data_IF_567556796140
#
_entry.id   IF_567556796140
#
_cell.length_a   1.000
_cell.length_b   1.000
_cell.length_c   1.000
_cell.angle_alpha   90.00
_cell.angle_beta   90.00
_cell.angle_gamma   90.00
#
_symmetry.space_group_name_H-M   'P 1'
#
loop_
_entity.id
_entity.type
_entity.pdbx_description
1 polymer ?
#
# COMPACT_ATOMS: atom_id res chain seq x y z
N UNK A 1 37.34 -14.94 -7.34
CA UNK A 1 37.46 -14.57 -5.95
C UNK A 1 39.04 -14.18 -5.29
N UNK A 2 38.94 -12.91 -4.74
CA UNK A 2 40.77 -12.79 -3.82
C UNK A 2 41.27 -14.19 -3.10
N UNK A 3 42.45 -13.73 -3.16
CA UNK A 3 43.30 -15.01 -2.91
C UNK A 3 42.87 -15.46 -1.63
N UNK A 4 42.66 -14.03 -0.29
CA UNK A 4 41.84 -14.32 0.75
C UNK A 4 40.67 -15.18 1.40
N UNK A 5 39.63 -15.02 0.36
CA UNK A 5 38.82 -15.82 0.15
C UNK A 5 38.76 -17.13 -0.27
N UNK A 6 39.64 -17.29 -1.02
CA UNK A 6 39.97 -18.85 -1.64
C UNK A 6 40.62 -19.70 -0.36
N UNK A 7 41.38 -19.19 0.48
CA UNK A 7 41.87 -19.91 1.49
C UNK A 7 40.97 -20.12 2.73
N UNK A 8 39.98 -19.16 3.22
CA UNK A 8 39.01 -19.57 3.72
C UNK A 8 38.06 -20.60 3.05
N UNK A 9 37.91 -20.33 1.93
CA UNK A 9 36.94 -21.54 1.16
C UNK A 9 38.12 -23.00 1.46
N UNK A 10 38.95 -23.00 1.50
CA UNK A 10 40.31 -24.02 1.97
C UNK A 10 39.76 -24.38 3.24
N UNK A 11 39.55 -23.69 3.68
CA UNK A 11 39.97 -24.36 5.42
C UNK A 11 38.39 -24.59 5.94
N UNK A 12 36.98 -24.31 5.38
CA UNK A 12 35.61 -24.49 5.13
C UNK A 12 35.51 -25.50 4.64
N UNK A 13 36.75 -26.22 3.57
CA UNK A 13 36.22 -27.82 2.94
C UNK A 13 37.11 -29.03 4.31
N UNK A 14 37.84 -28.11 4.87
CA UNK A 14 38.35 -29.37 6.07
C UNK A 14 37.67 -30.36 7.14
N UNK A 15 36.20 -29.93 6.90
CA UNK A 15 34.84 -30.55 7.40
C UNK A 15 34.69 -30.00 9.25
N UNK A 16 35.53 -29.18 9.77
CA UNK A 16 35.70 -28.63 11.35
C UNK A 16 34.62 -28.39 11.50
N UNK A 17 34.02 -28.90 12.70
CA UNK A 17 32.52 -28.62 12.99
C UNK A 17 31.50 -28.93 12.06
N UNK A 18 31.03 -29.28 11.01
CA UNK A 18 30.13 -29.41 10.20
C UNK A 18 29.72 -28.38 9.62
N UNK A 19 30.76 -27.54 9.58
CA UNK A 19 30.31 -25.91 8.59
C UNK A 19 29.67 -26.47 7.29
N UNK A 20 30.57 -27.36 6.51
CA UNK A 20 30.09 -27.75 5.11
C UNK A 20 28.64 -27.96 5.01
N UNK A 21 28.04 -28.91 5.76
CA UNK A 21 26.48 -28.99 5.94
C UNK A 21 25.97 -27.93 6.18
N UNK A 22 26.02 -27.07 7.11
CA UNK A 22 25.24 -25.32 7.82
C UNK A 22 25.80 -24.41 5.87
N UNK A 23 26.62 -24.59 5.57
CA UNK A 23 26.85 -23.40 4.32
C UNK A 23 26.09 -24.23 3.27
N UNK A 24 26.20 -25.86 3.01
CA UNK A 24 25.05 -26.18 1.93
C UNK A 24 23.56 -26.14 2.08
N UNK A 25 23.36 -26.32 3.69
CA UNK A 25 21.95 -25.65 4.18
C UNK A 25 21.27 -24.19 4.02
N UNK A 26 22.37 -23.28 4.43
CA UNK A 26 22.04 -21.97 3.59
C UNK A 26 21.95 -21.58 2.65
N UNK A 27 23.38 -22.11 1.90
CA UNK A 27 23.31 -22.17 0.16
C UNK A 27 21.42 -22.81 -0.37
N UNK A 28 20.81 -23.60 0.20
CA UNK A 28 19.80 -24.29 -0.45
C UNK A 28 18.57 -23.32 0.11
N UNK A 29 18.27 -22.80 1.48
CA UNK A 29 17.47 -21.48 1.85
C UNK A 29 17.80 -20.40 1.01
N UNK A 30 18.90 -19.68 0.45
CA UNK A 30 19.32 -18.89 -0.51
C UNK A 30 18.36 -19.21 -1.91
N UNK A 31 19.07 -20.23 -2.47
CA UNK A 31 18.47 -20.61 -3.84
C UNK A 31 16.39 -20.58 -3.71
N UNK A 32 16.18 -21.25 -2.73
CA UNK A 32 14.30 -21.30 -2.20
C UNK A 32 13.97 -19.14 -2.13
N UNK A 33 14.94 -18.91 -1.39
CA UNK A 33 14.52 -17.87 -1.02
C UNK A 33 14.73 -16.42 -2.97
N UNK A 34 16.24 -16.84 -3.30
CA UNK A 34 15.96 -16.54 -5.03
C UNK A 34 14.46 -16.43 -6.08
N UNK A 35 14.43 -18.24 -5.42
CA UNK A 35 12.98 -18.56 -6.33
C UNK A 35 11.88 -16.81 -6.51
N UNK A 36 11.54 -16.70 -5.12
CA UNK A 36 10.46 -15.57 -5.17
C UNK A 36 10.59 -14.22 -5.04
N UNK A 37 12.36 -13.88 -5.81
CA UNK A 37 12.47 -12.54 -6.01
C UNK A 37 12.48 -12.71 -7.45
N UNK A 38 12.34 -13.46 -7.99
CA UNK A 38 12.66 -13.69 -9.76
C UNK A 38 10.98 -12.54 -10.13
N UNK A 39 11.05 -11.61 -11.04
CA UNK A 39 10.88 -10.06 -11.23
C UNK A 39 9.38 -10.49 -10.99
N UNK A 40 8.50 -9.01 -10.50
CA UNK A 40 7.13 -9.12 -10.40
C UNK A 40 6.85 -8.49 -12.06
N UNK A 41 6.33 -9.87 -12.29
CA UNK A 41 6.38 -9.98 -13.87
C UNK A 41 5.37 -8.68 -14.87
N UNK A 42 5.95 -8.10 -15.44
CA UNK A 42 5.61 -6.44 -15.81
C UNK A 42 4.03 -7.17 -16.48
N UNK A 43 3.98 -8.54 -17.04
CA UNK A 43 3.18 -9.14 -17.35
C UNK A 43 1.62 -9.14 -16.61
N UNK A 44 2.10 -8.96 -15.88
CA UNK A 44 0.97 -8.87 -14.68
C UNK A 44 -0.14 -7.40 -14.76
N UNK A 45 0.68 -6.35 -14.44
CA UNK A 45 0.46 -5.18 -14.81
C UNK A 45 -0.54 -4.76 -16.02
N UNK A 46 0.23 -5.40 -17.25
CA UNK A 46 -0.09 -5.22 -18.67
C UNK A 46 -1.58 -6.14 -18.92
N UNK A 47 -1.94 -7.21 -18.17
CA UNK A 47 -3.03 -8.07 -17.76
C UNK A 47 -4.43 -7.34 -17.04
N UNK A 48 -3.65 -6.45 -15.67
CA UNK A 48 -4.44 -5.92 -15.37
C UNK A 48 -5.02 -4.59 -16.32
N UNK A 49 -4.45 -4.44 -17.23
CA UNK A 49 -4.93 -2.93 -18.13
C UNK A 49 -5.64 -3.66 -19.21
N UNK A 50 -4.94 -4.53 -19.69
CA UNK A 50 -6.13 -5.55 -20.52
C UNK A 50 -7.30 -5.90 -20.36
N UNK A 51 -7.52 -6.37 -18.82
CA UNK A 51 -8.84 -7.06 -18.42
C UNK A 51 -9.59 -5.48 -18.46
N UNK A 52 -9.36 -4.37 -17.98
CA UNK A 52 -9.80 -2.89 -17.84
C UNK A 52 -10.12 -2.28 -19.01
N UNK A 53 -9.57 -2.20 -19.81
CA UNK A 53 -10.06 -2.15 -21.37
C UNK A 53 -10.66 -2.78 -21.68
N UNK A 54 -10.70 -4.32 -22.10
CA UNK A 54 -11.74 -4.93 -21.63
C UNK A 54 -13.54 -4.90 -21.46
N UNK A 55 -13.10 -4.49 -19.72
CA UNK A 55 -14.14 -3.68 -19.65
C UNK A 55 -14.85 -3.11 -20.13
N UNK A 56 -13.65 -1.63 -20.49
CA UNK A 56 -14.15 -0.25 -20.45
C UNK A 56 -14.87 -0.32 -21.90
N UNK A 57 -14.43 -0.80 -22.78
CA UNK A 57 -14.46 -1.20 -24.01
C UNK A 57 -15.07 -1.85 -24.87
N UNK A 58 -15.03 -3.20 -24.07
CA UNK A 58 -15.49 -4.29 -24.92
C UNK A 58 -14.67 -4.48 -25.06
N UNK A 59 -12.88 -4.69 -25.97
CA UNK A 59 -11.79 -4.76 -26.35
C UNK A 59 -10.30 -5.09 -26.00
N UNK A 60 -9.39 -6.03 -26.50
CA UNK A 60 -8.55 -6.20 -25.77
C UNK A 60 -7.54 -4.65 -26.19
N UNK A 61 -7.96 -3.59 -26.96
CA UNK A 61 -7.14 -2.39 -26.99
C UNK A 61 -8.31 -1.53 -26.58
N UNK A 62 -7.77 -0.24 -26.51
CA UNK A 62 -8.54 0.87 -25.98
C UNK A 62 -8.91 1.19 -28.20
N UNK A 63 -9.99 1.01 -28.40
CA UNK A 63 -10.55 1.47 -30.08
C UNK A 63 -10.05 3.12 -30.24
N UNK A 64 -9.83 3.49 -31.36
CA UNK A 64 -9.69 4.90 -31.80
C UNK A 64 -11.00 5.39 -32.17
N UNK A 65 -12.39 4.43 -32.33
CA UNK A 65 -13.45 4.87 -31.94
C UNK A 65 -14.21 4.09 -31.05
N UNK A 66 -15.02 4.60 -30.23
CA UNK A 66 -16.10 3.57 -28.95
C UNK A 66 -17.52 3.74 -29.97
N UNK A 67 -17.96 2.56 -30.45
CA UNK A 67 -19.39 2.08 -30.41
C UNK A 67 -20.23 1.09 -29.51
N UNK A 68 -21.27 1.18 -30.26
CA UNK A 68 -22.66 0.06 -29.92
C UNK A 68 -22.05 -0.92 -30.51
N UNK A 69 -21.83 -2.03 -30.01
CA UNK A 69 -21.33 -3.69 -30.38
C UNK A 69 -22.47 -4.76 -30.52
N UNK A 70 -23.82 -4.73 -29.52
CA UNK A 70 -24.82 -5.24 -29.36
C UNK A 70 -25.51 -5.26 -30.91
N UNK A 71 -26.17 -5.88 -31.37
CA UNK A 71 -27.18 -5.57 -32.47
C UNK A 71 -28.36 -4.73 -32.19
N UNK A 72 -28.80 -4.14 -32.41
CA UNK A 72 -30.09 -2.95 -32.04
C UNK A 72 -30.26 -1.82 -33.29
N UNK A 73 -31.44 -1.29 -33.56
CA UNK A 73 -31.85 -0.09 -34.06
C UNK A 73 -32.68 1.50 -33.13
N UNK A 74 -32.55 1.26 -31.97
CA UNK A 74 -32.95 2.20 -30.97
C UNK A 74 -32.24 2.06 -29.30
N UNK A 75 -32.54 2.77 -28.63
CA UNK A 75 -31.90 2.56 -27.37
C UNK A 75 -32.48 1.95 -26.56
N UNK A 76 -33.75 1.38 -26.75
CA UNK A 76 -34.08 0.15 -25.75
C UNK A 76 -33.77 -1.02 -26.26
N UNK A 77 -33.20 -1.53 -27.14
CA UNK A 77 -32.17 -2.34 -27.80
C UNK A 77 -30.98 -2.54 -27.12
N UNK A 78 -30.51 -1.29 -27.15
CA UNK A 78 -29.37 -1.46 -26.78
C UNK A 78 -28.94 -1.52 -25.29
N UNK A 79 -29.83 -1.10 -24.61
CA UNK A 79 -29.59 -0.99 -23.19
C UNK A 79 -31.10 -1.74 -22.63
N UNK A 80 -31.70 -2.36 -22.89
CA UNK A 80 -32.61 -3.88 -22.49
C UNK A 80 -34.18 -2.90 -22.21
N UNK A 81 -34.57 -3.72 -22.62
CA UNK A 81 -36.66 -3.77 -22.41
C UNK A 81 -37.08 -4.40 -21.41
N UNK A 82 -38.09 -4.09 -20.53
CA UNK A 82 -39.10 -4.62 -19.54
C UNK A 82 -38.30 -5.79 -18.57
N UNK A 83 -37.44 -5.72 -17.81
CA UNK A 83 -36.79 -6.51 -16.36
C UNK A 83 -36.74 -8.01 -17.32
N UNK A 84 -36.81 -8.22 -18.63
CA UNK A 84 -36.89 -9.42 -19.28
C UNK A 84 -35.53 -10.01 -20.07
N UNK A 85 -35.28 -8.62 -20.75
CA UNK A 85 -33.79 -8.51 -22.05
C UNK A 85 -33.29 -7.38 -21.27
N UNK A 86 -32.38 -8.15 -21.67
CA UNK A 86 -30.48 -7.69 -21.37
C UNK A 86 -30.10 -6.36 -22.12
N UNK A 87 -29.62 -5.19 -22.11
CA UNK A 87 -28.98 -4.56 -23.37
C UNK A 87 -28.13 -5.39 -24.19
N UNK A 88 -27.92 -5.29 -25.55
CA UNK A 88 -27.30 -6.02 -26.12
C UNK A 88 -25.81 -4.97 -26.41
N UNK A 89 -26.12 -3.26 -26.28
CA UNK A 89 -24.61 -3.04 -26.12
C UNK A 89 -24.08 -2.95 -24.94
N UNK A 90 -25.26 -2.64 -23.88
CA UNK A 90 -24.62 -2.45 -22.69
C UNK A 90 -24.08 -3.35 -21.77
N UNK A 91 -24.46 -4.86 -21.77
CA UNK A 91 -23.91 -6.35 -21.31
C UNK A 91 -22.53 -6.36 -21.93
N UNK A 92 -21.92 -5.72 -23.35
CA UNK A 92 -20.46 -5.79 -23.77
C UNK A 92 -19.81 -4.97 -23.11
N UNK A 93 -19.66 -3.66 -23.02
CA UNK A 93 -18.80 -2.81 -22.22
C UNK A 93 -19.31 -1.78 -21.34
N UNK A 94 -18.78 -1.17 -20.53
CA UNK A 94 -18.56 -0.03 -19.60
C UNK A 94 -19.43 1.37 -20.22
N UNK A 95 -18.82 1.19 -21.58
CA UNK A 95 -19.07 2.74 -22.39
C UNK A 95 -20.13 2.70 -22.91
N UNK A 96 -20.82 1.92 -23.61
CA UNK A 96 -22.40 0.89 -23.55
C UNK A 96 -23.22 1.94 -22.67
N UNK A 97 -22.71 0.86 -21.47
CA UNK A 97 -23.64 1.12 -19.84
C UNK A 97 -23.75 2.68 -19.88
N UNK A 98 -22.87 3.22 -19.60
CA UNK A 98 -22.97 4.73 -19.11
C UNK A 98 -23.37 5.24 -20.30
N UNK A 99 -23.17 5.28 -21.64
CA UNK A 99 -24.35 5.75 -22.41
C UNK A 99 -25.61 5.58 -22.33
N UNK A 100 -26.17 4.26 -21.85
CA UNK A 100 -27.53 4.28 -21.64
C UNK A 100 -27.74 4.77 -20.19
N UNK A 101 -27.31 5.79 -19.54
CA UNK A 101 -27.43 6.04 -18.19
C UNK A 101 -27.23 7.79 -18.78
N UNK A 102 -25.92 8.29 -19.56
CA UNK A 102 -25.85 9.62 -19.43
C UNK A 102 -26.28 10.17 -20.65
N UNK A 103 -26.48 9.24 -21.50
CA UNK A 103 -26.50 9.93 -22.71
C UNK A 103 -27.82 10.24 -22.69
N UNK A 104 -28.23 11.40 -23.71
CA UNK A 104 -29.60 11.60 -24.31
C UNK A 104 -29.94 11.47 -26.04
N UNK A 105 -31.56 10.72 -26.22
CA UNK A 105 -31.58 10.27 -27.32
C UNK A 105 -31.38 11.08 -28.00
N UNK A 106 -30.64 11.19 -29.55
CA UNK A 106 -30.36 11.90 -30.71
C UNK A 106 -32.20 12.24 -31.14
N UNK A 107 -33.50 12.09 -31.12
CA UNK A 107 -34.70 12.14 -31.42
C UNK A 107 -35.47 12.92 -30.86
N UNK A 108 -34.72 13.58 -29.28
CA UNK A 108 -35.12 13.94 -28.56
C UNK A 108 -34.35 15.54 -27.54
N UNK A 109 -32.98 15.61 -28.26
CA UNK A 109 -32.43 16.61 -28.12
C UNK A 109 -31.72 15.98 -26.55
N UNK A 110 -30.62 17.12 -26.41
CA UNK A 110 -29.62 17.03 -25.63
C UNK A 110 -30.21 17.68 -23.75
N UNK A 111 -30.75 16.68 -23.17
CA UNK A 111 -31.62 16.89 -22.28
C UNK A 111 -31.54 15.81 -21.15
N UNK A 112 -30.72 14.90 -21.00
CA UNK A 112 -30.40 13.95 -20.25
C UNK A 112 -29.28 14.57 -19.37
N UNK A 113 -29.97 14.76 -18.04
CA UNK A 113 -28.81 15.35 -16.29
C UNK A 113 -28.60 14.11 -15.92
N UNK A 114 -29.10 12.84 -15.70
CA UNK A 114 -28.86 11.90 -14.91
C UNK A 114 -27.32 11.50 -14.25
N UNK A 115 -26.51 11.79 -15.02
CA UNK A 115 -25.32 11.30 -14.72
C UNK A 115 -24.60 12.42 -14.09
N UNK A 116 -24.70 13.88 -14.81
CA UNK A 116 -24.00 15.05 -14.43
C UNK A 116 -25.31 16.51 -14.74
N UNK A 117 -24.69 17.48 -13.46
CA UNK A 117 -25.59 18.68 -13.79
C UNK A 117 -26.09 19.08 -15.03
N UNK A 118 -24.98 18.94 -16.23
CA UNK A 118 -25.14 19.61 -17.79
C UNK A 118 -25.41 18.31 -18.23
N UNK A 119 -25.88 18.54 -19.02
CA UNK A 119 -26.60 17.05 -20.11
C UNK A 119 -24.82 16.92 -20.95
N UNK A 120 -24.98 15.09 -21.28
CA UNK A 120 -24.00 15.05 -21.62
C UNK A 120 -23.55 15.19 -23.33
N UNK A 121 -24.97 15.22 -23.74
CA UNK A 121 -25.14 15.59 -25.26
C UNK A 121 -26.39 14.34 -25.62
N UNK A 122 -26.38 14.17 -27.27
CA UNK A 122 -27.36 13.51 -27.79
C UNK A 122 -26.44 12.29 -28.50
N UNK A 123 -27.18 11.24 -28.44
CA UNK A 123 -26.85 9.49 -28.82
C UNK A 123 -27.64 9.27 -30.10
N UNK A 124 -27.14 8.80 -31.05
CA UNK A 124 -27.76 7.95 -31.94
C UNK A 124 -27.35 6.56 -31.79
N UNK A 125 -28.48 5.86 -31.27
CA UNK A 125 -28.89 4.25 -31.06
C UNK A 125 -28.98 3.63 -31.90
N UNK A 126 -28.42 3.84 -33.22
CA UNK A 126 -28.14 3.09 -34.57
C UNK A 126 -28.09 1.43 -34.61
N UNK A 127 -27.43 1.47 -35.85
CA UNK A 127 -27.15 0.11 -35.91
C UNK A 127 -26.04 -0.43 -34.55
N UNK A 128 -25.63 -1.93 -35.05
CA UNK A 128 -24.21 -2.17 -34.02
C UNK A 128 -23.47 -1.18 -35.26
N UNK A 129 -22.20 -1.10 -34.48
CA UNK A 129 -20.94 -0.60 -34.78
C UNK A 129 -21.40 1.26 -34.91
N UNK A 130 -22.84 1.70 -34.50
CA UNK A 130 -22.74 2.86 -34.40
C UNK A 130 -21.59 3.65 -33.00
N UNK A 131 -21.47 4.65 -33.90
CA UNK A 131 -19.95 5.16 -32.80
C UNK A 131 -20.97 6.08 -31.75
N UNK A 132 -20.55 5.82 -29.95
CA UNK A 132 -20.97 6.59 -29.27
C UNK A 132 -20.19 8.10 -29.33
N UNK A 133 -20.83 8.85 -29.77
CA UNK A 133 -20.21 10.22 -29.93
C UNK A 133 -20.19 11.18 -29.11
N UNK A 134 -20.75 10.65 -27.71
CA UNK A 134 -20.61 11.54 -26.40
C UNK A 134 -19.67 10.64 -25.34
N UNK A 135 -19.32 9.82 -25.90
CA UNK A 135 -18.15 9.20 -25.00
C UNK A 135 -16.79 9.83 -24.45
N UNK A 136 -16.18 11.37 -24.92
CA UNK A 136 -15.02 11.29 -24.58
C UNK A 136 -15.78 12.54 -23.62
N UNK A 137 -16.87 13.44 -23.44
CA UNK A 137 -17.98 13.60 -22.43
C UNK A 137 -17.72 13.14 -21.50
N UNK A 138 -18.57 12.28 -21.29
CA UNK A 138 -18.27 10.60 -20.76
C UNK A 138 -17.23 10.65 -19.52
N UNK A 139 -16.16 10.15 -20.33
CA UNK A 139 -15.00 9.79 -19.95
C UNK A 139 -13.87 11.49 -18.99
N UNK A 140 -14.27 12.67 -19.89
CA UNK A 140 -13.99 13.76 -18.89
C UNK A 140 -14.60 13.84 -17.92
N UNK A 141 -15.65 13.96 -17.44
CA UNK A 141 -16.41 14.06 -16.50
C UNK A 141 -16.18 12.92 -15.58
N UNK A 142 -15.87 11.72 -15.65
CA UNK A 142 -15.33 10.31 -14.90
C UNK A 142 -13.69 10.91 -14.42
N UNK A 143 -13.25 11.56 -15.36
CA UNK A 143 -11.83 11.71 -14.65
C UNK A 143 -11.68 12.84 -14.13
N UNK A 144 -12.55 14.05 -13.92
CA UNK A 144 -12.75 15.18 -13.18
C UNK A 144 -13.31 14.74 -11.62
N UNK A 145 -14.32 13.72 -11.33
CA UNK A 145 -14.32 12.78 -10.02
C UNK A 145 -13.68 12.34 -9.96
N UNK A 146 -12.56 11.17 -10.68
CA UNK A 146 -11.81 10.66 -10.37
C UNK A 146 -10.70 11.15 -9.77
N UNK A 147 -10.23 12.82 -9.93
CA UNK A 147 -9.01 13.38 -9.58
C UNK A 147 -10.00 14.01 -8.25
N UNK A 148 -10.98 14.20 -7.89
CA UNK A 148 -11.61 14.56 -6.51
C UNK A 148 -11.47 13.66 -5.80
N UNK A 149 -11.33 12.50 -5.73
CA UNK A 149 -11.25 11.15 -4.82
C UNK A 149 -9.73 11.20 -4.62
N UNK A 150 -9.47 11.45 -2.88
CA UNK A 150 -8.17 11.04 -2.52
C UNK A 150 -8.09 10.02 -2.20
N UNK A 151 -7.37 9.16 -3.71
CA UNK A 151 -6.70 7.63 -3.16
C UNK A 151 -5.60 8.08 -3.16
N UNK A 152 -4.52 7.48 -1.67
CA UNK A 152 -3.47 7.77 -2.15
C UNK A 152 -2.47 6.35 -2.49
N UNK A 153 -3.51 5.00 -2.62
CA UNK A 153 -3.26 3.92 -2.96
C UNK A 153 -3.98 3.36 -4.58
N UNK A 154 -3.36 2.29 -5.11
CA UNK A 154 -4.19 1.92 -6.12
C UNK A 154 -5.40 1.36 -5.82
N UNK A 155 -6.39 1.67 -6.75
CA UNK A 155 -7.76 1.46 -6.59
C UNK A 155 -8.28 -0.01 -5.85
N UNK A 156 -8.98 -0.90 -5.19
CA UNK A 156 -9.30 -2.49 -4.99
C UNK A 156 -10.40 -2.16 -5.53
N UNK A 157 -10.26 -3.22 -7.09
CA UNK A 157 -10.89 -3.70 -7.91
C UNK A 157 -11.51 -4.68 -7.50
N UNK A 158 -11.58 -5.91 -6.80
CA UNK A 158 -12.34 -6.72 -5.37
C UNK A 158 -13.74 -5.90 -5.31
N UNK A 159 -12.93 -4.52 -4.42
CA UNK A 159 -14.10 -3.58 -3.78
C UNK A 159 -15.16 -3.15 -4.69
N UNK A 160 -14.59 -2.82 -5.81
CA UNK A 160 -15.13 -2.10 -6.61
C UNK A 160 -16.56 -2.89 -7.75
N UNK A 161 -15.72 -4.39 -7.85
CA UNK A 161 -16.35 -5.44 -8.44
C UNK A 161 -17.69 -5.92 -7.44
N UNK A 162 -17.48 -5.85 -6.59
CA UNK A 162 -18.62 -5.86 -5.23
C UNK A 162 -19.25 -5.23 -5.11
N UNK A 163 -19.28 -3.54 -5.17
CA UNK A 163 -20.07 -2.40 -4.99
C UNK A 163 -21.09 -2.09 -6.59
N UNK A 164 -20.37 -2.61 -7.74
CA UNK A 164 -20.85 -3.05 -9.04
C UNK A 164 -22.09 -3.85 -8.72
N UNK A 165 -21.89 -4.85 -8.83
CA UNK A 165 -22.26 -6.50 -8.58
C UNK A 165 -23.44 -6.07 -7.32
N UNK A 166 -23.24 -5.40 -6.07
CA UNK A 166 -24.52 -4.82 -5.35
C UNK A 166 -25.31 -3.95 -6.10
N UNK A 167 -25.08 -3.05 -7.21
CA UNK A 167 -26.26 -2.37 -7.91
C UNK A 167 -27.34 -2.96 -8.54
N UNK A 168 -26.53 -4.20 -8.99
CA UNK A 168 -27.38 -5.03 -10.18
C UNK A 168 -28.51 -5.73 -9.47
N UNK A 169 -28.29 -6.35 -8.06
CA UNK A 169 -29.38 -6.95 -6.71
C UNK A 169 -29.93 -5.66 -6.31
N UNK A 170 -29.45 -4.43 -6.49
CA UNK A 170 -30.60 -3.29 -6.13
C UNK A 170 -31.96 -3.24 -6.63
N UNK A 171 -33.11 -3.47 -5.62
CA UNK A 171 -34.30 -3.23 -6.11
C UNK A 171 -34.73 -2.34 -6.96
N UNK A 172 -35.31 -1.97 -7.61
CA UNK A 172 -35.72 -1.32 -8.62
C UNK A 172 -37.52 -0.68 -9.03
N UNK A 173 -38.03 -0.14 -8.68
CA UNK A 173 -39.41 0.06 -9.04
C UNK A 173 -40.50 -0.31 -7.58
N UNK A 174 -41.54 -0.39 -7.96
CA UNK A 174 -42.50 -0.68 -6.59
C UNK A 174 -42.53 -2.26 -6.63
N UNK A 175 -42.10 -3.08 -7.68
CA UNK A 175 -42.16 -4.38 -7.32
C UNK A 175 -40.52 -4.92 -7.19
N UNK A 176 -40.10 -4.56 -6.93
CA UNK A 176 -38.66 -4.83 -6.52
C UNK A 176 -37.82 -5.54 -7.67
N UNK A 177 -37.79 -4.92 -8.65
CA UNK A 177 -36.79 -5.85 -9.99
C UNK A 177 -35.48 -5.22 -9.87
N UNK A 178 -34.71 -6.41 -9.81
CA UNK A 178 -33.46 -6.27 -9.88
C UNK A 178 -32.71 -6.53 -11.46
N UNK A 179 -30.85 -6.75 -11.33
CA UNK A 179 -30.64 -6.96 -13.08
C UNK A 179 -30.61 -5.36 -13.55
N UNK A 180 -30.56 -4.05 -12.62
CA UNK A 180 -30.77 -2.58 -13.42
C UNK A 180 -29.29 -2.10 -13.09
N UNK A 181 -28.99 -1.00 -13.64
CA UNK A 181 -27.93 -0.26 -13.52
C UNK A 181 -28.32 1.10 -13.53
N UNK A 182 -28.70 2.33 -13.36
CA UNK A 182 -29.20 3.39 -13.08
C UNK A 182 -30.30 4.02 -12.80
N UNK A 183 -31.09 4.99 -13.30
CA UNK A 183 -32.37 5.31 -12.65
C UNK A 183 -33.97 5.02 -13.10
N UNK A 184 -34.40 4.32 -12.34
CA UNK A 184 -35.60 4.02 -13.48
C UNK A 184 -36.79 4.96 -12.48
N UNK A 185 -37.62 5.62 -12.95
CA UNK A 185 -38.82 6.38 -12.70
C UNK A 185 -40.16 5.04 -11.82
N UNK A 186 -40.45 5.41 -10.48
CA UNK A 186 -41.18 4.57 -9.67
C UNK A 186 -42.45 4.03 -10.72
N UNK A 187 -42.98 3.12 -10.90
CA UNK A 187 -44.18 2.48 -11.88
C UNK A 187 -44.09 1.16 -11.25
N UNK A 188 -45.37 0.85 -11.76
CA UNK A 188 -45.57 -1.07 -11.33
C UNK A 188 -44.89 -1.64 -11.67
N UNK A 189 -44.20 -1.52 -12.37
CA UNK A 189 -42.66 -2.42 -13.08
C UNK A 189 -41.42 -1.71 -13.62
N UNK A 190 -40.24 -2.17 -12.80
CA UNK A 190 -39.54 -1.73 -13.80
C UNK A 190 -39.37 -2.30 -15.48
N UNK A 191 -39.51 -1.41 -16.23
CA UNK A 191 -39.61 -1.00 -17.36
C UNK A 191 -38.64 -0.85 -18.62
N UNK A 192 -38.55 -0.26 -19.32
CA UNK A 192 -37.38 0.29 -20.41
C UNK A 192 -36.41 0.93 -20.24
N UNK A 193 -35.48 0.74 -20.21
CA UNK A 193 -34.48 1.62 -20.45
C UNK A 193 -34.26 2.56 -21.70
N UNK A 194 -35.11 3.31 -22.13
CA UNK A 194 -35.25 4.23 -22.92
C UNK A 194 -34.69 5.95 -23.03
N UNK A 195 -34.71 6.35 -21.57
CA UNK A 195 -34.18 7.03 -20.93
C UNK A 195 -34.91 8.51 -20.63
N UNK A 196 -36.18 7.93 -21.13
CA UNK A 196 -37.57 8.51 -20.58
C UNK A 196 -38.00 8.87 -19.06
N UNK A 197 -37.73 9.82 -18.19
CA UNK A 197 -38.44 9.90 -17.21
C UNK A 197 -40.02 10.04 -16.83
N UNK A 198 -40.29 8.82 -17.13
CA UNK A 198 -41.99 8.47 -17.13
C UNK A 198 -42.00 7.25 -16.07
N UNK A 199 -43.11 6.81 -15.89
CA UNK A 199 -43.48 5.23 -15.07
C UNK A 199 -42.80 4.21 -15.93
N UNK A 200 -41.98 3.52 -15.11
CA UNK A 200 -41.57 2.30 -15.60
C UNK A 200 -40.07 2.46 -16.58
N UNK A 201 -40.10 3.91 -16.51
CA UNK A 201 -38.87 4.26 -17.93
C UNK A 201 -37.71 4.87 -17.42
N UNK A 202 -36.77 5.09 -17.75
CA UNK A 202 -35.47 5.73 -17.05
C UNK A 202 -34.20 5.44 -18.22
N UNK A 203 -33.04 6.03 -17.26
CA UNK A 203 -31.54 6.71 -18.10
C UNK A 203 -31.04 5.24 -17.46
N UNK A 204 -31.30 4.42 -17.46
CA UNK A 204 -30.61 2.46 -16.88
C UNK A 204 -30.02 2.11 -18.28
N UNK A 205 -29.49 0.66 -17.38
CA UNK A 205 -29.41 -0.23 -18.41
C UNK A 205 -30.03 -1.41 -17.75
N UNK A 206 -30.59 -2.42 -18.59
CA UNK A 206 -31.02 -3.76 -17.45
C UNK A 206 -29.73 -4.73 -18.06
N UNK A 207 -30.10 -5.69 -17.61
CA UNK A 207 -29.21 -6.87 -17.39
C UNK A 207 -29.71 -8.71 -17.15
N UNK A 208 -31.18 -8.25 -17.43
CA UNK A 208 -32.66 -9.14 -16.87
C UNK A 208 -32.51 -9.97 -18.13
N UNK A 209 -32.60 -11.59 -17.98
CA UNK A 209 -32.30 -12.76 -19.11
C UNK A 209 -33.84 -12.89 -18.87
N UNK A 210 -34.23 -13.18 -17.73
CA UNK A 210 -35.60 -13.52 -17.67
C UNK A 210 -36.25 -12.88 -16.08
N UNK A 211 -37.85 -12.72 -15.71
CA UNK A 211 -37.88 -12.32 -13.88
C UNK A 211 -36.67 -12.92 -13.39
N UNK A 212 -36.32 -12.04 -12.47
CA UNK A 212 -35.78 -12.02 -11.14
C UNK A 212 -34.08 -12.95 -11.61
N UNK A 213 -33.89 -13.33 -12.97
CA UNK A 213 -32.65 -13.44 -13.66
C UNK A 213 -31.68 -12.90 -14.17
N UNK A 214 -30.43 -12.44 -13.44
CA UNK A 214 -29.72 -11.40 -13.87
C UNK A 214 -28.30 -12.30 -15.07
N UNK A 215 -28.39 -11.84 -16.57
CA UNK A 215 -27.23 -12.03 -16.99
C UNK A 215 -25.68 -11.49 -16.59
N UNK A 216 -25.12 -12.13 -15.99
CA UNK A 216 -24.06 -10.62 -15.61
C UNK A 216 -23.50 -10.39 -16.22
N UNK A 217 -22.67 -8.96 -16.52
CA UNK A 217 -22.53 -8.66 -18.07
C UNK A 217 -21.14 -8.94 -17.95
N UNK A 218 -20.34 -9.39 -19.64
CA UNK A 218 -19.09 -9.59 -19.87
C UNK A 218 -18.00 -8.55 -18.89
N UNK A 219 -18.30 -7.18 -19.23
CA UNK A 219 -17.53 -6.22 -18.70
C UNK A 219 -16.98 -6.48 -17.10
N UNK A 220 -18.01 -6.71 -16.71
CA UNK A 220 -18.20 -7.56 -15.09
C UNK A 220 -17.53 -8.72 -15.26
N UNK A 221 -17.44 -9.23 -16.01
CA UNK A 221 -16.61 -10.56 -15.72
C UNK A 221 -15.37 -10.18 -15.79
N UNK A 222 -14.57 -8.94 -16.61
CA UNK A 222 -13.71 -8.77 -17.32
C UNK A 222 -12.86 -7.91 -15.30
N UNK A 223 -14.11 -7.33 -15.18
CA UNK A 223 -13.61 -6.52 -14.00
C UNK A 223 -12.83 -7.75 -12.39
N UNK A 224 -14.18 -8.38 -13.03
CA UNK A 224 -13.54 -9.88 -11.88
C UNK A 224 -12.08 -9.95 -12.15
N UNK A 225 -12.08 -10.65 -13.58
CA UNK A 225 -10.55 -11.01 -14.02
C UNK A 225 -9.34 -9.76 -13.93
N UNK A 226 -9.66 -8.60 -13.60
CA UNK A 226 -8.74 -7.44 -13.54
C UNK A 226 -8.14 -7.77 -12.06
N UNK A 227 -9.17 -7.65 -11.04
CA UNK A 227 -9.27 -7.79 -9.63
C UNK A 227 -8.75 -9.33 -9.16
N UNK A 228 -8.51 -10.40 -9.55
CA UNK A 228 -7.68 -11.67 -9.49
C UNK A 228 -6.59 -11.27 -9.45
N UNK A 229 -6.55 -10.75 -11.41
CA UNK A 229 -4.73 -10.24 -11.32
C UNK A 229 -4.31 -9.18 -10.30
N UNK A 230 -4.67 -8.59 -9.73
CA UNK A 230 -4.24 -7.23 -8.66
C UNK A 230 -3.88 -8.25 -7.35
N UNK A 231 -4.95 -9.27 -7.17
CA UNK A 231 -4.30 -9.90 -5.86
C UNK A 231 -3.13 -10.88 -5.96
N UNK A 232 -3.56 -11.33 -6.96
CA UNK A 232 -2.03 -12.08 -7.52
C UNK A 232 -0.76 -11.62 -8.18
N UNK A 233 -0.78 -10.44 -7.94
CA UNK A 233 0.38 -9.22 -8.06
C UNK A 233 0.93 -8.91 -6.77
N UNK A 234 -0.10 -8.43 -5.88
CA UNK A 234 -0.45 -8.24 -4.67
C UNK A 234 0.68 -9.21 -3.49
N UNK A 235 -0.35 -10.58 -4.03
CA UNK A 235 0.76 -11.67 -3.50
C UNK A 235 2.01 -12.24 -4.05
N UNK A 236 2.39 -12.10 -5.20
CA UNK A 236 3.92 -11.77 -5.29
C UNK A 236 4.80 -10.95 -5.21
N UNK A 237 4.09 -9.51 -5.19
CA UNK A 237 5.15 -8.73 -4.19
C UNK A 237 5.63 -8.68 -2.84
N UNK A 238 4.52 -9.17 -2.01
CA UNK A 238 5.09 -10.24 -0.81
C UNK A 238 6.07 -11.29 -0.53
N UNK A 239 6.06 -12.15 -1.55
CA UNK A 239 6.60 -13.21 -1.51
C UNK A 239 8.14 -12.83 -1.91
N UNK A 240 7.93 -11.93 -3.04
CA UNK A 240 9.40 -11.14 -3.40
C UNK A 240 9.72 -10.32 -2.10
N UNK A 241 9.54 -9.68 -1.78
CA UNK A 241 9.71 -8.60 -0.41
C UNK A 241 10.54 -9.78 0.93
N UNK A 242 9.37 -10.69 1.28
CA UNK A 242 9.88 -11.76 1.91
C UNK A 242 11.16 -11.90 1.37
N UNK A 243 11.47 -12.76 0.54
CA UNK A 243 12.61 -13.79 -0.19
C UNK A 243 13.94 -12.48 -0.31
N UNK A 244 13.54 -10.85 -0.32
CA UNK A 244 14.81 -10.24 -0.30
C UNK A 244 14.76 -10.69 1.19
N UNK A 245 14.39 -10.25 2.05
CA UNK A 245 14.71 -9.86 3.55
C UNK A 245 15.16 -11.35 4.05
N UNK A 246 14.84 -12.65 3.74
CA UNK A 246 15.55 -13.72 3.72
C UNK A 246 16.67 -14.13 3.08
N UNK A 247 17.30 -13.08 1.95
CA UNK A 247 18.51 -13.34 1.14
C UNK A 247 19.03 -12.69 1.93
N UNK A 248 18.90 -11.42 2.34
CA UNK A 248 19.95 -10.43 3.30
C UNK A 248 19.86 -10.88 4.29
N UNK A 249 19.41 -11.63 5.72
CA UNK A 249 19.30 -12.46 6.89
C UNK A 249 20.78 -13.65 6.31
N UNK A 250 20.11 -14.13 5.29
CA UNK A 250 21.18 -15.34 4.62
C UNK A 250 22.02 -14.86 4.77
N UNK A 251 22.13 -13.92 4.33
CA UNK A 251 24.12 -13.18 3.38
C UNK A 251 24.75 -12.69 4.87
N UNK A 252 24.10 -12.27 5.65
CA UNK A 252 24.56 -11.88 6.84
C UNK A 252 25.17 -12.73 7.62
N UNK A 253 24.20 -14.21 7.66
CA UNK A 253 24.38 -15.19 8.94
C UNK A 253 25.47 -16.00 7.75
N UNK A 254 25.56 -16.13 7.02
CA UNK A 254 26.79 -16.79 6.11
C UNK A 254 27.85 -15.99 6.22
N UNK A 255 28.15 -14.68 6.52
CA UNK A 255 29.12 -13.56 6.59
C UNK A 255 29.85 -14.01 8.00
N UNK A 256 28.58 -14.16 8.74
CA UNK A 256 29.34 -14.25 10.19
C UNK A 256 29.83 -16.21 10.52
N UNK A 257 29.17 -17.13 9.93
CA UNK A 257 29.66 -17.90 9.99
C UNK A 257 30.96 -18.16 8.71
N UNK A 258 31.62 -17.97 8.26
CA UNK A 258 32.64 -17.47 7.61
C UNK A 258 33.59 -16.81 8.68
N UNK A 259 32.95 -15.80 8.69
CA UNK A 259 34.06 -14.97 10.00
C UNK A 259 34.29 -15.82 10.90
N UNK A 260 33.46 -17.05 11.96
CA UNK A 260 33.53 -17.60 12.82
C UNK A 260 34.76 -18.81 12.40
N UNK A 261 34.54 -19.60 11.42
CA UNK A 261 35.32 -20.08 11.84
C UNK A 261 36.98 -20.09 10.63
N UNK A 262 36.99 -18.61 10.34
CA UNK A 262 38.00 -18.11 9.64
C UNK A 262 39.34 -17.93 11.07
N UNK A 263 38.39 -18.14 12.91
CA UNK A 263 39.28 -17.81 14.02
C UNK A 263 39.83 -19.45 14.01
N UNK A 264 41.04 -19.55 13.71
CA UNK A 264 41.56 -20.97 14.50
C UNK A 264 41.17 -21.66 15.13
N UNK A 265 40.79 -22.32 15.40
CA UNK A 265 40.76 -23.63 16.74
C UNK A 265 42.24 -23.64 17.42
N UNK A 266 42.79 -23.20 18.16
CA UNK A 266 44.24 -23.54 18.60
C UNK A 266 44.48 -23.01 18.55
N UNK A 267 44.82 -21.29 18.54
CA UNK A 267 46.05 -20.88 19.62
C UNK A 267 45.30 -21.00 20.92
N UNK A 268 45.34 -21.36 22.10
CA UNK A 268 45.43 -20.76 23.05
C UNK A 268 46.25 -19.58 23.16
N UNK A 269 46.15 -18.80 22.62
CA UNK A 269 46.34 -17.28 23.05
C UNK A 269 47.02 -17.31 24.54
N UNK A 270 48.15 -17.43 25.41
CA UNK A 270 47.91 -17.10 26.97
C UNK A 270 47.40 -15.86 26.69
N UNK A 271 46.55 -15.55 28.19
CA UNK A 271 45.97 -14.58 28.63
C UNK A 271 47.66 -13.26 28.39
N UNK A 272 47.37 -12.18 27.59
CA UNK A 272 47.58 -11.11 28.13
C UNK A 272 46.47 -10.25 27.70
N UNK A 273 46.06 -9.53 28.24
CA UNK A 273 45.53 -8.21 28.07
C UNK A 273 44.07 -7.67 27.03
N UNK A 274 43.03 -6.91 27.01
CA UNK A 274 42.46 -5.87 26.75
C UNK A 274 43.37 -5.30 25.44
N UNK A 275 42.46 -5.10 24.29
CA UNK A 275 41.16 -4.47 23.99
C UNK A 275 40.79 -4.15 22.61
N UNK A 276 39.31 -4.63 21.92
CA UNK A 276 38.44 -3.50 21.09
C UNK A 276 38.54 -3.63 19.77
N UNK A 277 37.74 -3.54 18.90
CA UNK A 277 36.68 -2.61 18.57
C UNK A 277 35.35 -3.24 17.87
N UNK A 278 34.07 -2.69 18.56
CA UNK A 278 33.31 -1.69 18.49
C UNK A 278 32.44 -1.65 19.88
N UNK A 279 32.93 -1.12 21.33
CA UNK A 279 32.31 -0.88 22.49
C UNK A 279 33.05 -0.12 23.29
N UNK A 280 33.99 0.68 22.35
CA UNK A 280 35.04 1.59 23.05
C UNK A 280 34.84 2.64 22.99
N UNK A 281 34.03 3.47 22.54
CA UNK A 281 33.24 5.15 22.49
C UNK A 281 32.66 5.32 24.03
N UNK A 282 31.93 4.22 24.22
CA UNK A 282 31.07 4.65 25.13
C UNK A 282 31.90 4.13 26.51
N UNK A 283 32.59 3.43 26.43
CA UNK A 283 32.70 2.76 27.89
C UNK A 283 33.77 4.18 28.55
N UNK A 284 34.59 4.41 27.41
CA UNK A 284 35.71 5.75 27.92
C UNK A 284 34.92 6.86 28.92
N UNK A 285 33.72 7.04 27.86
CA UNK A 285 33.15 8.73 28.34
C UNK A 285 32.04 8.33 30.03
N UNK A 286 31.82 6.97 30.01
CA UNK A 286 31.45 6.49 31.66
C UNK A 286 32.50 6.75 32.32
N UNK A 287 33.47 5.91 31.69
CA UNK A 287 34.77 6.12 32.83
C UNK A 287 35.15 7.11 33.20
N UNK A 288 35.50 8.11 32.02
CA UNK A 288 35.61 9.80 32.41
C UNK A 288 34.69 10.18 33.59
N UNK A 289 33.36 9.85 33.13
CA UNK A 289 32.15 10.94 34.03
C UNK A 289 32.40 10.72 35.90
N UNK A 290 32.99 8.99 35.30
CA UNK A 290 32.78 8.28 36.91
C UNK A 290 33.76 8.98 38.00
N UNK A 291 35.31 9.70 36.90
CA UNK A 291 35.85 9.56 37.79
C UNK A 291 36.16 11.06 38.19
N UNK A 292 35.42 11.72 37.60
CA UNK A 292 35.07 13.23 37.69
C UNK A 292 34.35 13.24 38.73
N UNK A 293 33.47 12.27 38.77
CA UNK A 293 32.25 12.35 40.06
C UNK A 293 33.09 11.95 41.63
N UNK A 294 34.43 10.80 41.23
CA UNK A 294 34.92 10.65 42.40
C UNK A 294 36.20 11.50 42.81
N UNK A 295 36.37 12.25 41.75
CA UNK A 295 37.12 13.09 42.34
C UNK A 295 36.64 14.75 43.46
N UNK A 296 35.76 14.78 43.21
CA UNK A 296 35.13 15.72 44.21
C UNK A 296 34.90 14.58 45.74
N UNK A 297 35.46 15.46 46.81
CA UNK A 297 35.69 15.05 48.41
C UNK A 297 34.85 15.72 49.29
N UNK A 298 33.87 16.41 48.50
CA UNK A 298 33.00 17.48 49.72
C UNK A 298 31.46 17.22 49.09
N UNK A 299 30.38 17.06 49.91
CA UNK A 299 29.12 16.79 49.62
C UNK A 299 28.86 18.12 48.43
N UNK A 300 28.97 19.26 49.33
CA UNK A 300 28.48 20.20 48.44
C UNK A 300 29.15 20.65 47.14
N UNK A 301 30.42 19.99 46.61
CA UNK A 301 30.31 19.96 45.44
C UNK A 301 29.85 18.60 44.19
N UNK A 302 29.68 17.81 45.02
CA UNK A 302 28.83 16.71 44.40
C UNK A 302 27.52 16.60 44.21
N UNK A 303 27.34 17.51 43.01
CA UNK A 303 25.96 18.20 42.33
C UNK A 303 25.78 17.19 41.11
N UNK A 304 24.59 17.37 40.56
CA UNK A 304 24.15 16.35 39.31
C UNK A 304 24.69 16.35 38.29
N UNK A 305 25.24 15.71 37.40
CA UNK A 305 24.50 14.13 37.29
C UNK A 305 25.44 13.32 38.07
N UNK A 306 26.40 13.76 39.52
CA UNK A 306 27.02 12.88 40.38
C UNK A 306 26.19 13.01 41.83
N UNK A 307 25.86 11.76 42.71
CA UNK A 307 25.37 11.66 43.64
C UNK A 307 26.27 11.26 44.51
N UNK A 308 25.72 12.06 45.67
CA UNK A 308 26.55 11.72 47.03
C UNK A 308 26.25 10.37 47.49
N UNK A 309 27.27 9.56 48.46
CA UNK A 309 26.67 8.59 49.23
C UNK A 309 28.13 8.93 51.10
N UNK A 310 26.89 9.31 51.26
CA UNK A 310 27.55 9.53 52.60
C UNK A 310 28.04 8.28 53.92
N UNK A 311 27.59 7.31 53.80
CA UNK A 311 27.25 5.94 54.21
C UNK A 311 28.86 5.30 53.37
N UNK A 312 29.49 5.41 52.60
CA UNK A 312 30.50 4.77 51.65
C UNK A 312 31.62 5.01 52.43
N UNK A 313 32.37 3.67 53.08
CA UNK A 313 33.65 3.87 53.91
C UNK A 313 34.93 4.54 53.27
N UNK A 314 34.84 4.25 51.86
CA UNK A 314 35.93 5.05 51.38
C UNK A 314 36.12 6.38 50.00
N UNK A 315 36.80 7.20 50.66
CA UNK A 315 36.28 8.54 50.82
C UNK A 315 36.74 9.19 49.46
N UNK A 316 37.02 8.29 49.14
CA UNK A 316 37.33 8.62 47.45
C UNK A 316 36.31 7.94 46.20
N UNK A 317 35.24 6.96 46.73
CA UNK A 317 33.80 6.68 46.74
C UNK A 317 32.61 7.55 46.83
N UNK A 318 32.54 8.81 48.07
CA UNK A 318 31.56 9.00 48.45
C UNK A 318 30.50 9.87 47.29
N UNK A 319 31.35 10.25 46.08
CA UNK A 319 30.93 10.75 45.29
C UNK A 319 30.54 10.59 43.77
N UNK A 320 29.75 9.80 43.78
CA UNK A 320 29.64 8.88 42.48
C UNK A 320 28.49 9.38 41.28
N UNK A 321 28.81 9.08 39.88
CA UNK A 321 27.66 9.28 39.00
C UNK A 321 26.06 8.69 39.20
N UNK A 322 25.04 9.32 38.84
CA UNK A 322 24.21 8.79 39.32
C UNK A 322 23.40 8.26 38.47
N UNK A 323 22.57 7.40 38.42
CA UNK A 323 21.89 6.48 37.36
C UNK A 323 21.34 7.28 36.18
N UNK A 324 20.74 8.44 36.29
CA UNK A 324 20.54 9.50 34.90
C UNK A 324 21.82 9.40 33.99
N UNK A 325 22.73 9.76 35.12
CA UNK A 325 24.21 10.30 34.82
C UNK A 325 24.56 9.31 33.63
N UNK A 326 24.64 8.42 34.32
CA UNK A 326 24.71 6.74 33.62
C UNK A 326 23.97 6.46 31.78
N UNK A 327 22.35 6.79 32.63
CA UNK A 327 21.93 6.78 30.96
C UNK A 327 21.98 7.86 29.98
N UNK A 328 22.44 9.23 30.33
CA UNK A 328 23.32 9.90 29.07
C UNK A 328 24.11 10.05 28.81
N UNK A 329 25.50 8.89 29.45
CA UNK A 329 26.62 9.37 29.07
C UNK A 329 26.55 8.01 27.94
N UNK A 330 25.73 7.03 28.10
CA UNK A 330 25.33 6.13 26.98
C UNK A 330 24.79 6.50 25.94
N UNK A 331 24.07 7.24 25.36
CA UNK A 331 23.50 7.76 23.69
C UNK A 331 23.87 8.99 23.42
N UNK A 332 24.88 9.58 23.44
CA UNK A 332 25.51 10.00 22.27
C UNK A 332 25.00 11.36 22.19
N UNK A 333 24.50 12.05 23.06
CA UNK A 333 23.24 12.81 22.51
C UNK A 333 23.45 13.51 21.72
N UNK A 334 21.49 13.71 21.41
CA UNK A 334 21.32 14.85 21.39
C UNK A 334 19.68 15.26 21.53
N UNK A 335 19.62 16.81 22.18
CA UNK A 335 17.53 17.08 22.61
C UNK A 335 17.54 17.15 23.90
N UNK A 336 18.05 17.61 24.89
CA UNK A 336 17.70 18.95 25.59
C UNK A 336 18.79 19.55 26.83
N UNK A 337 18.44 20.95 27.08
CA UNK A 337 19.69 21.69 26.85
C UNK A 337 19.92 21.84 28.31
N UNK A 338 21.60 21.50 28.17
CA UNK A 338 22.87 22.65 28.83
C UNK A 338 22.02 24.05 28.91
N UNK A 339 21.24 24.19 30.73
CA UNK A 339 21.33 26.03 30.99
C UNK A 339 21.56 26.02 32.21
N UNK A 340 21.90 24.66 32.80
CA UNK A 340 21.74 24.98 34.44
C UNK A 340 23.47 25.37 34.77
N UNK A 341 24.45 25.40 34.07
CA UNK A 341 25.83 25.39 33.99
C UNK A 341 26.25 27.00 34.55
N UNK A 342 25.17 27.89 34.77
CA UNK A 342 25.59 29.38 34.42
C UNK A 342 25.09 30.17 36.18
N UNK A 343 24.50 29.03 36.92
CA UNK A 343 23.99 29.55 37.90
C UNK A 343 24.89 29.02 39.41
N UNK A 344 25.26 29.19 40.41
CA UNK A 344 25.37 28.60 41.28
C UNK A 344 24.65 27.73 42.35
N UNK A 345 23.49 28.65 41.86
CA UNK A 345 22.54 27.88 42.75
C UNK A 345 21.05 27.65 42.49
N UNK A 346 20.49 26.69 43.07
CA UNK A 346 19.36 25.76 41.98
C UNK A 346 17.75 26.42 41.88
N UNK A 347 17.78 27.54 43.08
CA UNK A 347 16.89 28.72 42.98
C UNK A 347 16.03 29.26 42.06
N UNK A 348 17.52 29.88 41.24
CA UNK A 348 17.87 30.63 40.34
C UNK A 348 17.25 29.91 38.81
N UNK A 349 18.15 28.73 38.62
CA UNK A 349 17.41 27.76 37.63
C UNK A 349 15.99 27.22 37.40
N UNK A 350 15.28 27.45 38.59
CA UNK A 350 13.96 27.26 38.67
C UNK A 350 13.06 28.30 38.68
N UNK A 351 13.23 29.56 38.73
CA UNK A 351 12.62 30.66 38.58
C UNK A 351 12.57 31.10 36.87
N UNK A 352 13.90 30.88 35.87
CA UNK A 352 13.75 30.96 34.73
C UNK A 352 12.91 30.18 33.85
N UNK A 353 11.96 28.57 34.28
CA UNK A 353 10.91 27.98 33.69
C UNK A 353 9.89 29.01 34.06
N UNK A 354 9.60 30.17 34.61
CA UNK A 354 8.10 30.55 34.66
C UNK A 354 7.55 31.40 33.39
N UNK A 355 8.83 31.97 32.99
CA UNK A 355 8.61 33.01 32.04
C UNK A 355 8.57 33.22 30.00
N UNK A 356 8.74 31.85 29.76
CA UNK A 356 8.60 30.98 28.53
C UNK A 356 7.12 31.18 28.25
N UNK A 357 6.41 31.85 29.18
CA UNK A 357 4.44 31.33 28.34
C UNK A 357 4.61 33.05 27.98
N UNK A 358 5.15 33.77 26.91
CA UNK A 358 5.16 34.79 25.69
C UNK A 358 5.51 34.96 24.61
N UNK A 359 5.18 33.79 23.79
CA UNK A 359 5.52 34.54 22.18
C UNK A 359 4.48 33.70 21.31
N UNK A 360 4.18 34.10 20.36
CA UNK A 360 3.00 34.05 19.43
C UNK A 360 3.93 32.95 18.21
N UNK A 361 3.40 32.04 17.73
CA UNK A 361 2.29 31.88 16.62
C UNK A 361 1.46 30.81 16.44
#
# INVERSE_FOLDING_TARGET
LPETEKLKLKHAAEDVHGLKVKLNHTLTQMKAAAKLIIPTDTSKGSKIKGHLTHAIYGEATEPATVTLKGAGSNRETHCGTGGTTAGTSAKLSIAATLTCLCASDSSSGATNKACFKDETGAQAFGTSGAIITVWDTIKQACSIEAATTTTKCAPNLAALHKAITALLYELKGNNGAIGYIGQIKTGSNAGNCDGQDTAGKGACATFTSAANTIEIPEWLKKLKQAAETQADQATALRAATLGEAQLMALNESLTTLLQLNAKEPGKTEKKPGVAAVEDSKNTEKHAEAEANCNAKDKETECIPPCKWDGEEKDDKKKCTLSEEGKQAAKEGGATTPIRCSRHKIMEACLADKTDDKKLFI
#
